data_IF_848416485183
#
_entry.id   IF_848416485183
#
_cell.length_a   1.000
_cell.length_b   1.000
_cell.length_c   1.000
_cell.angle_alpha   90.00
_cell.angle_beta   90.00
_cell.angle_gamma   90.00
#
_symmetry.space_group_name_H-M   'P 1'
#
loop_
_entity.id
_entity.type
_entity.pdbx_description
1 polymer ?
#
# COMPACT_ATOMS: atom_id res chain seq x y z
N UNK A 1 1.40 10.50 13.72
CA UNK A 1 0.90 9.21 13.39
C UNK A 1 0.36 8.53 14.99
N UNK A 2 0.88 8.44 15.81
CA UNK A 2 0.30 7.69 16.97
C UNK A 2 -0.94 8.26 17.12
N UNK A 3 -1.04 9.56 17.54
CA UNK A 3 -2.18 9.96 17.93
C UNK A 3 -3.08 10.13 16.96
N UNK A 4 -3.08 9.52 15.86
CA UNK A 4 -4.37 9.38 14.89
C UNK A 4 -4.50 7.94 15.10
N UNK A 5 -3.92 6.84 15.47
CA UNK A 5 -4.17 5.24 15.62
C UNK A 5 -4.72 5.10 17.11
N UNK A 6 -4.32 5.96 18.63
CA UNK A 6 -4.85 5.53 19.71
C UNK A 6 -5.77 6.37 19.80
N UNK A 7 -6.43 7.63 19.27
CA UNK A 7 -7.51 8.01 19.56
C UNK A 7 -8.71 7.63 18.46
N UNK A 8 -8.74 6.35 17.83
CA UNK A 8 -9.81 5.65 16.95
C UNK A 8 -11.09 5.32 17.24
N UNK A 9 -12.05 5.29 17.65
CA UNK A 9 -13.47 4.65 18.43
C UNK A 9 -13.41 3.42 17.74
N UNK A 10 -12.70 2.51 16.96
CA UNK A 10 -12.68 1.32 16.75
C UNK A 10 -11.83 0.97 17.84
N UNK A 11 -12.38 -0.08 19.09
CA UNK A 11 -11.70 -0.45 20.15
C UNK A 11 -10.65 -1.30 19.60
N UNK A 12 -10.86 -2.19 18.88
CA UNK A 12 -10.31 -3.62 18.52
C UNK A 12 -8.86 -3.35 17.74
N UNK A 13 -8.21 -2.58 18.10
CA UNK A 13 -6.49 -2.51 17.64
C UNK A 13 -5.36 -3.11 18.75
N UNK A 14 -4.89 -4.20 17.72
CA UNK A 14 -3.30 -4.09 18.04
C UNK A 14 -2.47 -3.36 17.90
N UNK A 15 -2.19 -2.05 18.11
CA UNK A 15 -1.29 -0.77 17.82
C UNK A 15 0.35 -1.89 17.93
N UNK A 16 1.08 -1.94 17.13
CA UNK A 16 2.58 -1.97 17.02
C UNK A 16 3.45 -1.13 16.19
N UNK A 17 4.62 -1.02 17.10
CA UNK A 17 5.76 -0.03 16.58
C UNK A 17 6.67 -0.79 16.44
N UNK A 18 7.09 -0.61 14.80
CA UNK A 18 8.80 -1.38 15.05
C UNK A 18 9.65 0.12 14.72
N UNK A 19 10.23 0.10 15.00
CA UNK A 19 11.67 1.56 14.92
C UNK A 19 13.06 1.18 14.49
N UNK A 20 13.51 1.54 13.53
CA UNK A 20 14.63 1.29 13.09
C UNK A 20 15.81 1.61 13.55
N UNK A 21 15.85 2.29 15.02
CA UNK A 21 17.29 2.76 15.51
C UNK A 21 17.05 4.20 16.00
N UNK A 22 15.70 4.50 15.32
CA UNK A 22 15.60 6.17 15.49
C UNK A 22 16.65 6.79 16.65
N UNK A 23 17.52 8.11 16.20
CA UNK A 23 18.18 9.13 17.66
C UNK A 23 17.81 10.17 17.17
N UNK A 24 16.60 10.61 16.70
CA UNK A 24 16.09 12.30 16.78
C UNK A 24 15.47 12.05 17.77
N UNK A 25 14.89 11.52 19.05
CA UNK A 25 14.10 11.67 19.85
C UNK A 25 12.68 10.89 19.50
N UNK A 26 12.70 10.07 18.62
CA UNK A 26 10.94 8.99 18.16
C UNK A 26 11.24 8.49 19.32
N UNK A 27 12.50 7.74 20.19
CA UNK A 27 11.94 6.74 21.37
C UNK A 27 11.71 7.29 22.34
N UNK A 28 11.47 8.27 22.58
CA UNK A 28 11.00 9.36 23.57
C UNK A 28 9.61 9.39 23.82
N UNK A 29 9.06 9.31 22.01
CA UNK A 29 7.83 10.09 22.05
C UNK A 29 7.28 8.23 21.94
N UNK A 30 7.49 7.47 21.14
CA UNK A 30 6.87 5.82 21.69
C UNK A 30 7.07 5.86 23.32
N UNK A 31 7.75 5.70 24.13
CA UNK A 31 7.71 5.24 25.20
C UNK A 31 6.63 6.47 26.28
N UNK A 32 6.62 7.42 25.70
CA UNK A 32 5.45 8.25 26.18
C UNK A 32 3.71 8.07 26.40
N UNK A 33 3.60 7.45 24.77
CA UNK A 33 2.31 6.41 24.59
C UNK A 33 2.32 4.77 25.17
N UNK A 34 3.78 4.33 25.65
CA UNK A 34 3.74 2.61 25.54
C UNK A 34 2.23 1.92 25.83
N UNK A 35 1.92 2.92 27.38
CA UNK A 35 0.63 2.22 28.02
C UNK A 35 -0.45 1.97 26.78
N UNK A 36 -0.67 2.42 25.68
CA UNK A 36 -1.41 2.79 23.83
C UNK A 36 -0.69 2.04 23.43
N UNK A 37 0.38 0.95 23.53
CA UNK A 37 0.93 0.15 22.34
C UNK A 37 1.29 -0.79 22.68
N UNK A 38 0.54 -2.38 22.05
CA UNK A 38 0.50 -3.74 22.22
C UNK A 38 1.92 -3.92 22.06
N UNK A 39 2.98 -3.41 21.32
CA UNK A 39 4.14 -4.03 21.43
C UNK A 39 4.67 -2.87 20.78
N UNK A 40 6.52 -2.26 21.02
CA UNK A 40 7.24 -1.89 20.13
C UNK A 40 8.69 -2.49 20.73
N UNK A 41 9.31 -2.46 19.67
CA UNK A 41 10.74 -2.50 19.73
C UNK A 41 11.05 -1.09 18.80
N UNK A 42 12.88 -1.12 19.48
CA UNK A 42 13.96 -0.22 18.12
C UNK A 42 15.00 -0.51 18.63
N UNK A 43 15.28 -1.00 17.47
CA UNK A 43 16.73 -1.68 17.01
C UNK A 43 16.69 -1.43 15.74
N UNK A 44 18.12 -1.60 15.03
CA UNK A 44 18.90 -1.04 13.68
C UNK A 44 17.73 -2.14 12.95
N UNK A 45 17.38 -1.84 11.73
CA UNK A 45 16.59 -2.75 10.94
C UNK A 45 17.53 -2.71 9.49
N UNK A 46 17.47 -3.81 8.36
CA UNK A 46 17.57 -3.57 7.04
C UNK A 46 16.96 -2.85 6.24
N UNK A 47 16.00 -1.85 6.42
CA UNK A 47 15.13 -1.06 5.69
C UNK A 47 13.68 -1.24 5.82
N UNK A 48 12.86 -0.18 5.23
CA UNK A 48 11.25 -0.39 5.57
C UNK A 48 10.60 -2.13 5.63
N UNK A 49 10.91 -2.65 5.00
CA UNK A 49 10.39 -3.82 4.40
C UNK A 49 11.20 -5.09 5.61
N UNK A 50 12.02 -5.07 6.11
CA UNK A 50 12.17 -5.50 7.32
C UNK A 50 11.33 -5.22 8.57
N UNK A 51 11.57 -4.25 8.67
CA UNK A 51 10.26 -3.63 10.11
C UNK A 51 9.44 -4.28 9.76
N UNK A 52 8.27 -3.79 8.74
CA UNK A 52 7.28 -4.13 7.96
C UNK A 52 6.86 -6.05 8.69
N UNK A 53 7.79 -6.41 8.06
CA UNK A 53 7.84 -8.18 8.15
C UNK A 53 8.02 -8.40 9.75
N UNK A 54 9.00 -7.46 10.47
CA UNK A 54 8.63 -7.59 11.83
C UNK A 54 7.61 -7.57 12.64
N UNK A 55 6.72 -6.22 12.10
CA UNK A 55 5.35 -5.85 12.78
C UNK A 55 4.29 -7.66 12.24
N UNK A 56 4.23 -7.95 11.29
CA UNK A 56 3.91 -9.09 10.93
C UNK A 56 3.98 -10.06 11.24
N UNK A 57 5.12 -10.43 11.76
CA UNK A 57 5.72 -11.60 12.94
C UNK A 57 4.78 -11.09 14.14
N UNK A 58 4.66 -10.39 14.80
CA UNK A 58 3.82 -10.30 15.64
C UNK A 58 2.51 -9.71 15.59
N UNK A 59 2.07 -9.97 14.46
CA UNK A 59 0.91 -9.78 14.61
C UNK A 59 -0.21 -10.55 14.88
N UNK A 60 -1.20 -10.25 15.54
CA UNK A 60 -2.20 -11.44 16.02
C UNK A 60 -3.76 -10.90 15.30
N UNK A 61 -3.84 -9.68 14.78
CA UNK A 61 -4.97 -9.33 14.52
C UNK A 61 -5.63 -9.79 13.06
N UNK A 62 -6.54 -9.82 13.04
CA UNK A 62 -7.04 -10.85 11.25
C UNK A 62 -6.75 -9.53 9.84
N UNK A 63 -6.60 -8.23 10.01
CA UNK A 63 -5.93 -7.40 9.27
C UNK A 63 -4.99 -6.49 9.58
N UNK A 64 -4.12 -6.29 8.74
CA UNK A 64 -2.98 -5.84 8.87
C UNK A 64 -2.81 -4.42 8.41
N UNK A 65 -2.29 -2.77 8.70
CA UNK A 65 -2.38 -1.78 8.08
C UNK A 65 -1.04 -1.38 8.35
N UNK A 66 -0.12 -0.68 7.40
CA UNK A 66 1.00 -0.42 7.72
C UNK A 66 0.96 1.09 7.46
N UNK A 67 1.38 1.98 8.71
CA UNK A 67 1.03 3.79 8.22
C UNK A 67 2.51 3.97 8.84
N UNK A 68 3.86 4.97 8.04
CA UNK A 68 4.84 5.35 8.19
C UNK A 68 4.54 6.74 9.25
N UNK A 69 5.79 7.20 9.90
CA UNK A 69 5.97 7.71 10.61
C UNK A 69 5.48 9.24 9.45
N UNK A 70 4.81 9.86 10.09
CA UNK A 70 4.38 11.41 8.98
C UNK A 70 3.17 11.07 9.16
N UNK A 71 2.89 10.38 8.36
CA UNK A 71 1.27 9.74 7.98
C UNK A 71 0.39 9.55 9.00
N UNK A 72 -1.25 9.72 8.86
CA UNK A 72 -1.63 9.65 10.11
C UNK A 72 -3.45 8.92 9.49
N UNK A 73 -4.33 8.72 9.81
CA UNK A 73 -5.89 8.48 9.45
C UNK A 73 -6.28 9.45 9.82
N UNK A 74 -7.11 9.59 8.34
CA UNK A 74 -7.86 10.79 8.15
C UNK A 74 -8.98 11.43 9.13
N UNK A 75 -9.32 10.57 9.62
CA UNK A 75 -10.44 10.72 11.10
C UNK A 75 -10.21 9.83 12.00
N UNK A 76 -11.47 9.85 13.31
CA UNK A 76 -10.91 9.51 14.50
C UNK A 76 -12.21 8.10 14.03
N UNK A 77 -12.47 7.87 13.17
CA UNK A 77 -13.98 6.99 13.02
C UNK A 77 -13.43 6.11 11.55
N UNK A 78 -12.09 6.32 10.80
CA UNK A 78 -11.96 5.84 9.88
C UNK A 78 -11.86 4.06 10.15
N UNK A 79 -11.23 3.48 10.75
CA UNK A 79 -11.11 2.53 11.10
C UNK A 79 -12.28 1.71 11.51
N UNK A 80 -13.08 2.13 12.53
CA UNK A 80 -14.58 1.70 12.32
C UNK A 80 -15.58 1.19 10.87
N UNK A 81 -15.54 2.48 10.10
CA UNK A 81 -16.05 2.68 8.85
C UNK A 81 -15.69 1.61 7.75
N UNK A 82 -13.90 1.72 8.09
CA UNK A 82 -13.65 0.38 7.12
C UNK A 82 -13.76 -1.18 7.39
N UNK A 83 -14.04 -1.60 8.59
CA UNK A 83 -14.02 -3.11 9.26
C UNK A 83 -15.72 -3.27 9.13
N UNK A 84 -16.36 -1.96 9.43
CA UNK A 84 -17.63 -2.11 8.69
C UNK A 84 -18.40 -2.53 7.59
N UNK A 85 -17.59 -1.93 6.42
CA UNK A 85 -17.56 -1.83 5.05
C UNK A 85 -17.75 -2.97 4.45
N UNK A 86 -16.39 -4.00 4.97
CA UNK A 86 -16.10 -5.63 3.85
C UNK A 86 -15.49 -6.37 4.44
N UNK A 87 -15.71 -7.45 5.40
CA UNK A 87 -14.35 -8.09 6.22
C UNK A 87 -14.20 -9.84 5.56
N UNK A 88 -14.58 -9.55 4.21
CA UNK A 88 -14.76 -10.76 3.38
C UNK A 88 -13.21 -10.80 2.76
N UNK A 89 -13.13 -9.56 1.62
CA UNK A 89 -11.95 -9.37 0.85
C UNK A 89 -10.70 -9.96 1.41
N UNK A 90 -9.69 -10.35 1.00
CA UNK A 90 -8.55 -10.56 1.29
C UNK A 90 -7.69 -9.04 1.63
N UNK A 91 -8.22 -8.40 0.66
CA UNK A 91 -7.56 -6.94 0.73
C UNK A 91 -8.58 -5.48 0.92
N UNK A 92 -8.38 -5.16 1.90
CA UNK A 92 -9.52 -3.46 1.17
C UNK A 92 -8.34 -2.46 1.04
N UNK A 93 -8.91 -1.84 -0.18
CA UNK A 93 -7.40 -0.61 -0.67
C UNK A 93 -9.03 0.73 -0.58
N UNK A 94 -8.53 1.84 0.31
CA UNK A 94 -9.00 2.85 0.50
C UNK A 94 -8.13 3.85 -0.48
N UNK A 95 -8.66 5.08 -0.22
CA UNK A 95 -7.73 6.22 -1.03
C UNK A 95 -7.08 6.64 0.08
N UNK A 96 -5.65 7.52 -0.48
CA UNK A 96 -4.72 8.22 0.15
C UNK A 96 -4.91 9.57 -0.80
N UNK A 97 -4.36 10.63 0.34
CA UNK A 97 -4.70 12.14 0.05
C UNK A 97 -2.99 12.40 0.08
N UNK A 98 -2.61 13.12 -0.54
CA UNK A 98 -1.19 13.72 -0.07
C UNK A 98 -1.40 15.22 0.23
N UNK A 99 -1.02 16.01 1.23
CA UNK A 99 -0.69 17.17 1.44
C UNK A 99 0.57 17.71 1.19
N UNK A 100 0.77 18.93 1.15
CA UNK A 100 2.16 19.75 1.52
C UNK A 100 2.57 20.27 2.57
N UNK A 101 3.90 20.65 2.79
CA UNK A 101 4.22 21.45 4.44
C UNK A 101 2.96 22.64 4.98
N UNK A 102 2.24 22.93 4.32
CA UNK A 102 0.90 23.81 4.33
C UNK A 102 -0.13 23.01 5.19
N UNK A 103 -0.18 21.82 4.35
CA UNK A 103 -1.44 20.86 5.04
C UNK A 103 -2.37 21.02 3.86
N UNK A 104 -2.02 21.58 2.65
CA UNK A 104 -3.08 22.01 1.23
C UNK A 104 -3.10 20.35 0.67
N UNK A 105 -4.25 19.76 0.26
CA UNK A 105 -4.26 18.65 -0.56
C UNK A 105 -3.02 19.09 -1.89
N UNK A 106 -2.32 18.09 -2.66
CA UNK A 106 -1.98 17.97 -3.60
C UNK A 106 -2.41 16.90 -4.75
N UNK A 107 -2.90 15.78 -3.86
CA UNK A 107 -3.29 14.75 -4.70
C UNK A 107 -4.11 14.05 -4.46
N UNK A 108 -5.13 13.36 -4.54
CA UNK A 108 -5.57 12.20 -4.24
C UNK A 108 -5.67 10.62 -4.93
N UNK A 109 -5.11 10.06 -4.70
CA UNK A 109 -5.32 8.68 -5.59
C UNK A 109 -6.66 7.87 -5.82
N UNK A 110 -6.76 7.29 -6.76
CA UNK A 110 -7.70 6.71 -7.44
C UNK A 110 -7.79 5.25 -7.73
N UNK A 111 -9.01 4.81 -7.16
CA UNK A 111 -8.92 3.59 -7.00
C UNK A 111 -9.35 2.78 -8.43
N UNK A 112 -8.76 2.23 -9.43
CA UNK A 112 -8.80 1.38 -10.10
C UNK A 112 -10.07 0.55 -10.51
N UNK A 113 -10.59 0.41 -11.32
CA UNK A 113 -11.59 -0.76 -11.45
C UNK A 113 -11.12 -2.18 -11.62
N UNK A 114 -10.63 -2.61 -11.90
CA UNK A 114 -9.59 -3.64 -11.96
C UNK A 114 -8.14 -3.53 -11.41
N UNK A 115 -8.02 -4.69 -10.27
CA UNK A 115 -6.67 -4.54 -9.74
C UNK A 115 -6.21 -5.53 -11.21
N UNK A 116 -6.08 -5.88 -12.30
CA UNK A 116 -5.03 -6.72 -13.18
C UNK A 116 -3.32 -6.39 -13.14
N UNK A 117 -3.01 -7.20 -14.15
CA UNK A 117 -1.15 -7.09 -14.65
C UNK A 117 -1.33 -5.24 -15.23
N UNK A 118 -2.13 -5.10 -16.00
CA UNK A 118 -2.15 -3.71 -16.79
C UNK A 118 -2.05 -2.34 -15.91
N UNK A 119 -3.03 -2.88 -14.73
CA UNK A 119 -2.95 -1.83 -13.36
C UNK A 119 -1.44 -1.90 -12.89
N UNK A 120 -0.92 -2.66 -12.02
CA UNK A 120 0.36 -2.85 -11.70
C UNK A 120 1.31 -2.77 -12.80
N UNK A 121 1.33 -2.52 -14.36
CA UNK A 121 2.68 -2.91 -14.79
C UNK A 121 2.58 -0.91 -15.16
N UNK A 122 1.49 0.00 -14.64
CA UNK A 122 1.65 1.41 -14.60
C UNK A 122 1.62 2.47 -13.25
N UNK A 123 0.94 1.83 -12.53
CA UNK A 123 1.34 2.01 -11.44
C UNK A 123 1.37 1.00 -9.84
N UNK A 124 1.03 1.62 -8.56
CA UNK A 124 0.96 0.74 -7.29
C UNK A 124 -0.17 1.03 -6.31
N UNK A 125 -0.42 0.01 -5.66
CA UNK A 125 -1.46 0.58 -4.41
C UNK A 125 -0.80 1.00 -3.29
N UNK A 126 -1.04 2.45 -2.94
CA UNK A 126 -0.91 3.21 -1.63
C UNK A 126 -0.56 1.72 -0.82
N UNK A 127 0.42 1.13 0.36
CA UNK A 127 0.35 0.33 1.25
C UNK A 127 -0.56 0.85 2.82
N UNK A 128 -0.23 2.18 2.86
CA UNK A 128 -0.98 3.08 3.68
C UNK A 128 -2.41 2.89 4.12
N UNK A 129 -2.88 2.81 2.35
CA UNK A 129 -4.55 3.00 2.82
C UNK A 129 -5.42 1.57 2.87
N UNK A 130 -4.30 0.72 2.90
CA UNK A 130 -4.69 -0.99 2.66
C UNK A 130 -4.78 -1.82 3.83
N UNK A 131 -6.08 -2.66 4.04
CA UNK A 131 -5.97 -3.49 5.31
C UNK A 131 -5.98 -4.69 4.50
N UNK A 132 -4.81 -5.65 4.80
CA UNK A 132 -4.76 -6.68 4.19
C UNK A 132 -4.79 -8.15 5.49
N UNK A 133 -5.29 -9.53 4.64
CA UNK A 133 -5.59 -10.14 6.14
C UNK A 133 -4.25 -10.63 6.35
N UNK A 134 -4.08 -10.58 7.54
CA UNK A 134 -2.66 -11.18 8.11
C UNK A 134 -2.20 -12.52 8.15
N UNK A 135 -3.02 -13.46 7.39
CA UNK A 135 -2.76 -14.99 7.19
C UNK A 135 -2.26 -14.97 5.58
N UNK A 136 -2.55 -13.57 4.36
CA UNK A 136 -2.49 -13.08 3.46
C UNK A 136 -0.42 -12.87 3.45
N UNK A 137 -0.24 -12.02 4.84
CA UNK A 137 1.03 -11.01 4.47
C UNK A 137 2.01 -12.41 5.29
N UNK A 138 0.85 -13.51 6.09
CA UNK A 138 2.27 -14.87 6.55
C UNK A 138 2.49 -15.43 5.66
N UNK A 139 1.79 -15.33 4.53
CA UNK A 139 1.77 -16.13 3.48
C UNK A 139 2.94 -15.81 2.42
N UNK A 140 3.18 -14.48 2.01
CA UNK A 140 4.02 -13.83 1.18
C UNK A 140 5.36 -13.15 1.45
N UNK A 141 4.79 -12.43 2.76
CA UNK A 141 6.23 -11.28 3.23
C UNK A 141 6.35 -10.40 2.39
N UNK A 142 7.30 -9.38 2.78
CA UNK A 142 7.77 -8.46 1.86
C UNK A 142 8.99 -8.94 1.44
N UNK A 143 9.38 -9.00 0.38
CA UNK A 143 11.31 -8.94 0.07
C UNK A 143 12.12 -8.02 0.31
N UNK A 144 12.85 -8.06 1.43
CA UNK A 144 13.77 -7.56 2.20
C UNK A 144 15.11 -7.17 0.80
N UNK A 145 15.26 -8.12 0.30
CA UNK A 145 15.97 -7.42 -0.90
C UNK A 145 15.61 -6.30 -2.09
N UNK A 146 14.43 -5.56 -2.00
CA UNK A 146 14.17 -5.01 -2.36
C UNK A 146 14.02 -3.52 -1.80
N UNK A 147 14.30 -2.50 -1.89
CA UNK A 147 14.39 -1.16 -1.15
C UNK A 147 13.14 -0.55 -1.42
N UNK A 148 12.38 -0.44 -2.73
CA UNK A 148 11.03 0.70 -2.81
C UNK A 148 10.15 -0.29 -3.14
N UNK A 149 9.82 -1.19 -3.89
CA UNK A 149 9.07 -2.11 -4.88
C UNK A 149 8.41 -3.11 -4.22
N UNK A 150 8.90 -3.77 -2.64
CA UNK A 150 8.12 -5.08 -2.15
C UNK A 150 6.70 -5.34 -1.76
N UNK A 151 6.28 -3.58 -2.05
CA UNK A 151 5.18 -4.18 -1.42
C UNK A 151 4.10 -4.10 -3.04
N UNK A 152 4.60 -3.65 -3.82
CA UNK A 152 3.96 -4.12 -5.68
C UNK A 152 4.27 -5.31 -5.99
N UNK A 153 5.83 -6.09 -5.22
CA UNK A 153 6.01 -6.91 -5.65
C UNK A 153 4.68 -8.46 -4.79
N UNK A 154 4.54 -7.52 -4.10
CA UNK A 154 3.57 -8.31 -3.07
C UNK A 154 1.92 -8.12 -4.20
N UNK A 155 1.55 -7.02 -4.07
CA UNK A 155 0.19 -6.83 -5.06
C UNK A 155 0.37 -7.99 -6.30
N UNK A 156 1.42 -7.85 -6.88
CA UNK A 156 1.78 -8.56 -8.00
C UNK A 156 1.12 -10.69 -7.80
N UNK A 157 1.99 -10.48 -6.85
CA UNK A 157 1.78 -12.03 -6.17
C UNK A 157 0.99 -12.37 -6.05
N UNK A 158 -0.11 -11.67 -4.66
CA UNK A 158 -1.17 -12.04 -4.06
C UNK A 158 -2.19 -11.69 -5.29
N UNK A 159 -2.40 -10.51 -6.28
CA UNK A 159 -3.78 -10.35 -6.44
C UNK A 159 -3.91 -10.81 -7.54
N UNK A 160 -2.38 -10.62 -8.73
CA UNK A 160 -2.83 -11.23 -9.84
C UNK A 160 -2.39 -12.35 -10.10
N UNK A 161 -1.62 -13.22 -9.77
CA UNK A 161 -0.81 -14.57 -9.62
C UNK A 161 -1.60 -15.70 -8.58
N UNK A 162 -1.82 -14.94 -7.52
CA UNK A 162 -2.67 -15.68 -6.39
C UNK A 162 -4.34 -15.17 -6.35
N UNK A 163 -5.17 -14.55 -7.75
CA UNK A 163 -6.23 -14.18 -7.23
C UNK A 163 -6.88 -14.05 -6.10
N UNK A 164 -6.19 -13.38 -5.40
CA UNK A 164 -6.56 -13.06 -3.72
C UNK A 164 -7.55 -12.12 -4.01
N UNK A 165 -8.80 -11.84 -3.18
CA UNK A 165 -10.13 -11.39 -3.39
C UNK A 165 -9.63 -9.13 -3.03
N UNK A 166 -9.83 -8.55 -3.89
CA UNK A 166 -9.65 -6.89 -3.56
C UNK A 166 -11.17 -6.37 -2.77
N UNK A 167 -11.75 -5.36 -2.14
CA UNK A 167 -12.58 -4.51 -1.76
C UNK A 167 -12.07 -2.96 -1.94
N UNK A 168 -13.11 -2.49 -2.72
CA UNK A 168 -12.34 -0.88 -2.97
C UNK A 168 -12.97 -0.30 -2.17
N UNK A 169 -12.86 0.22 -1.29
CA UNK A 169 -13.52 1.24 -0.08
C UNK A 169 -13.12 2.70 -0.86
N UNK A 170 -14.10 3.44 -1.32
CA UNK A 170 -14.17 4.51 -2.20
C UNK A 170 -14.20 5.83 -1.52
N UNK A 171 -13.28 5.93 0.07
CA UNK A 171 -13.30 7.19 0.53
C UNK A 171 -11.46 7.00 1.04
N UNK A 172 -10.90 8.22 1.79
CA UNK A 172 -9.73 8.38 1.78
C UNK A 172 -9.46 7.67 3.41
N UNK A 173 -8.28 7.11 3.46
CA UNK A 173 -8.00 6.44 4.77
C UNK A 173 -7.07 7.49 5.44
N UNK A 174 -5.89 7.51 4.60
CA UNK A 174 -4.69 7.85 5.45
C UNK A 174 -4.02 9.86 4.36
N UNK A 175 -4.13 10.04 5.52
CA UNK A 175 -3.17 11.42 5.11
C UNK A 175 -1.69 11.35 5.09
N UNK A 176 -0.92 11.48 3.75
CA UNK A 176 0.49 11.23 3.54
C UNK A 176 0.80 12.33 3.81
N UNK A 177 2.04 12.44 4.54
CA UNK A 177 3.09 13.25 4.24
C UNK A 177 3.72 13.10 3.25
N UNK A 178 4.46 14.00 2.47
CA UNK A 178 5.30 14.25 1.25
C UNK A 178 6.73 14.39 1.23
N UNK A 179 6.87 13.59 2.52
CA UNK A 179 8.79 13.46 2.73
C UNK A 179 8.55 11.68 2.63
N UNK A 180 8.38 11.25 1.32
CA UNK A 180 8.45 9.59 1.65
C UNK A 180 9.66 9.25 0.50
N UNK A 181 9.83 8.08 1.49
CA UNK A 181 11.35 7.60 0.64
C UNK A 181 11.24 6.86 -1.15
N UNK A 182 10.22 7.23 -1.63
CA UNK A 182 9.73 6.32 -2.68
C UNK A 182 10.05 7.33 -3.99
N UNK A 183 11.28 8.23 -4.18
CA UNK A 183 11.20 9.56 -4.71
C UNK A 183 12.52 8.77 -6.05
N UNK A 184 13.05 7.72 -5.96
CA UNK A 184 14.43 7.21 -6.81
C UNK A 184 13.62 6.20 -8.14
N UNK A 185 12.90 6.96 -9.29
CA UNK A 185 12.28 6.58 -9.90
C UNK A 185 13.78 5.66 -10.73
N UNK A 186 14.91 5.85 -10.87
CA UNK A 186 15.77 4.92 -11.44
C UNK A 186 15.68 3.62 -10.85
N UNK A 187 15.47 3.34 -9.47
CA UNK A 187 15.77 2.16 -8.87
C UNK A 187 14.39 1.58 -8.65
N UNK A 188 13.24 2.20 -8.58
CA UNK A 188 11.59 1.89 -9.00
C UNK A 188 11.86 0.96 -10.34
N UNK A 189 12.13 1.82 -11.40
CA UNK A 189 12.14 0.98 -12.40
C UNK A 189 13.12 -0.55 -12.85
N UNK A 190 14.27 -0.05 -12.25
CA UNK A 190 15.31 -1.80 -12.05
C UNK A 190 15.11 -2.83 -11.05
N UNK A 191 14.29 -2.29 -9.88
CA UNK A 191 13.50 -2.85 -9.26
C UNK A 191 12.37 -4.07 -9.81
N UNK A 192 11.27 -3.50 -10.54
CA UNK A 192 10.41 -3.48 -11.01
C UNK A 192 10.52 -4.39 -12.19
N UNK A 193 11.67 -4.37 -12.91
CA UNK A 193 11.98 -5.08 -14.01
C UNK A 193 12.37 -5.91 -13.63
N UNK A 194 13.41 -6.82 -12.89
CA UNK A 194 13.65 -7.74 -11.66
C UNK A 194 12.58 -8.38 -11.44
N UNK A 195 11.69 -7.80 -10.72
CA UNK A 195 10.21 -8.43 -10.16
C UNK A 195 9.56 -9.20 -11.37
N UNK A 196 9.36 -8.65 -12.37
CA UNK A 196 8.53 -9.00 -13.69
C UNK A 196 9.64 -10.05 -14.23
N UNK A 197 10.63 -10.01 -14.53
CA UNK A 197 11.76 -10.80 -14.85
C UNK A 197 11.43 -12.54 -14.01
N UNK A 198 11.53 -12.18 -12.96
CA UNK A 198 11.47 -13.30 -11.95
C UNK A 198 10.05 -14.35 -11.70
N UNK A 199 8.72 -12.94 -11.68
CA UNK A 199 7.28 -13.61 -12.09
C UNK A 199 6.90 -13.97 -13.14
N UNK A 200 7.40 -13.70 -14.08
CA UNK A 200 6.15 -13.60 -15.29
C UNK A 200 7.23 -14.22 -16.29
N UNK A 201 6.68 -14.84 -17.40
CA UNK A 201 7.10 -15.66 -18.94
C UNK A 201 7.46 -14.35 -19.84
N UNK A 202 9.00 -14.68 -20.25
CA UNK A 202 9.17 -13.62 -20.81
C UNK A 202 8.76 -13.03 -22.17
N UNK A 203 8.15 -13.51 -22.73
CA UNK A 203 6.52 -13.21 -23.68
C UNK A 203 5.94 -11.97 -23.28
N UNK A 204 5.64 -12.38 -21.87
CA UNK A 204 4.57 -11.88 -21.52
C UNK A 204 4.98 -10.53 -20.87
N UNK A 205 6.15 -10.19 -20.42
CA UNK A 205 7.42 -9.16 -20.14
C UNK A 205 7.52 -7.91 -21.44
N UNK A 206 7.74 -9.45 -22.32
CA UNK A 206 7.89 -8.20 -23.37
C UNK A 206 6.08 -7.41 -24.25
N UNK A 207 5.60 -8.49 -24.15
CA UNK A 207 4.03 -7.40 -24.47
C UNK A 207 3.95 -6.31 -23.84
N UNK A 208 4.12 -6.69 -22.46
CA UNK A 208 4.07 -5.31 -21.54
C UNK A 208 5.02 -4.38 -21.87
N UNK A 209 6.20 -4.45 -22.33
CA UNK A 209 7.27 -3.59 -22.53
C UNK A 209 6.86 -2.82 -24.13
N UNK A 210 6.17 -3.87 -25.34
CA UNK A 210 5.95 -2.98 -26.13
C UNK A 210 4.76 -2.24 -25.84
N UNK A 211 3.63 -2.14 -25.15
CA UNK A 211 2.39 -1.81 -24.77
C UNK A 211 2.77 -0.44 -24.45
N UNK A 212 3.87 -0.10 -23.05
CA UNK A 212 4.48 0.86 -22.52
C UNK A 212 5.41 2.13 -23.65
N UNK A 213 5.87 1.72 -24.83
CA UNK A 213 6.33 2.13 -26.14
C UNK A 213 4.98 3.11 -27.07
N UNK A 214 3.83 2.73 -26.56
CA UNK A 214 2.34 3.18 -26.49
C UNK A 214 2.48 4.72 -26.14
N UNK A 215 2.75 4.81 -24.98
CA UNK A 215 3.03 6.62 -24.22
C UNK A 215 1.70 6.24 -23.30
N UNK A 216 2.13 6.55 -21.68
CA UNK A 216 1.00 6.93 -20.97
C UNK A 216 -0.49 7.22 -21.12
N UNK A 217 -0.19 8.15 -21.90
CA UNK A 217 -1.89 9.03 -22.79
C UNK A 217 -2.42 7.85 -23.34
N UNK A 218 -1.85 7.06 -24.51
CA UNK A 218 -2.53 6.26 -25.18
C UNK A 218 -3.23 4.82 -24.23
N UNK A 219 -2.35 4.75 -23.73
CA UNK A 219 -2.74 3.61 -22.15
C UNK A 219 -3.54 3.86 -21.36
N UNK A 220 -3.57 5.04 -21.09
CA UNK A 220 -5.01 5.70 -19.78
C UNK A 220 -5.96 5.85 -20.86
N UNK A 221 -6.32 6.29 -21.83
CA UNK A 221 -7.14 6.61 -23.26
C UNK A 221 -8.34 4.95 -23.39
N UNK A 222 -7.12 4.20 -23.63
CA UNK A 222 -7.44 2.75 -24.47
C UNK A 222 -8.36 2.22 -22.96
N UNK A 223 -7.38 2.63 -21.39
CA UNK A 223 -8.26 1.67 -20.27
C UNK A 223 -9.75 2.80 -20.49
N UNK A 224 -9.95 3.79 -20.75
CA UNK A 224 -11.05 5.06 -20.17
C UNK A 224 -11.91 4.21 -21.30
N UNK A 225 -11.50 3.85 -22.67
CA UNK A 225 -12.54 3.54 -23.86
C UNK A 225 -12.66 2.29 -23.16
N UNK A 226 -11.94 1.04 -22.97
CA UNK A 226 -12.00 -0.11 -22.06
C UNK A 226 -13.43 -0.15 -21.25
N UNK A 227 -13.08 1.31 -20.01
CA UNK A 227 -14.06 1.05 -19.18
C UNK A 227 -15.55 1.91 -19.24
N UNK A 228 -15.60 2.35 -20.35
CA UNK A 228 -16.92 2.96 -20.90
C UNK A 228 -17.44 2.06 -21.32
N UNK A 229 -18.58 1.54 -20.60
CA UNK A 229 -19.74 0.46 -21.86
C UNK A 229 -20.24 1.41 -22.82
N UNK A 230 -20.74 2.55 -22.62
CA UNK A 230 -21.42 3.26 -23.81
C UNK A 230 -20.57 3.21 -25.41
N UNK A 231 -18.85 3.10 -25.04
CA UNK A 231 -18.46 3.48 -26.54
C UNK A 231 -17.98 1.80 -27.04
N UNK A 232 -17.97 1.02 -26.19
CA UNK A 232 -18.38 -0.64 -26.76
C UNK A 232 -19.52 -0.53 -28.32
N UNK A 233 -20.49 0.17 -28.22
CA UNK A 233 -21.47 0.39 -29.27
C UNK A 233 -21.38 0.84 -30.44
N UNK A 234 -19.86 1.92 -30.64
CA UNK A 234 -19.59 2.84 -31.36
C UNK A 234 -18.50 2.06 -32.34
N UNK A 235 -17.86 0.85 -32.06
CA UNK A 235 -16.62 0.15 -32.71
C UNK A 235 -16.77 -0.99 -33.20
N UNK A 236 -18.21 -1.43 -33.69
CA UNK A 236 -19.00 -2.51 -34.22
C UNK A 236 -18.90 -1.98 -35.87
#
# INVERSE_FOLDING_TARGET
>A
TILSVINQTYLNIEYIIIDGGSTDGTVNVIKKYADKIAYWVSESDKGIYDAMNKGIAYSHGEYCNFINAGDKFCSSSILKQVMDFNHVADIIVGQDLHVNEHNKIVSRSVLPRRYNLLHFYITTIPHQSCFIRASLLKKYYYDTSLKIVSDWKFYLQSIVLGGHSVAAYNNVIVICNPRGASSDNNRIKEEREKVLKDLLPAYIVNDYQCLSCLGEEFIENALFLFNNHWIRFLVK
#
